data_IF_087547759669
#
_entry.id   IF_087547759669
#
_cell.length_a   1.000
_cell.length_b   1.000
_cell.length_c   1.000
_cell.angle_alpha   90.00
_cell.angle_beta   90.00
_cell.angle_gamma   90.00
#
_symmetry.space_group_name_H-M   'P 1'
#
loop_
_entity.id
_entity.type
_entity.pdbx_description
1 polymer ?
#
# COMPACT_ATOMS: atom_id res chain seq x y z
N UNK A 1 -39.86 45.69 -48.50
CA UNK A 1 -40.10 45.04 -47.77
C UNK A 1 -38.94 45.80 -46.50
N UNK A 2 -38.92 46.11 -45.64
CA UNK A 2 -38.09 46.34 -43.98
C UNK A 2 -37.42 45.31 -43.39
N UNK A 3 -36.13 45.26 -43.92
CA UNK A 3 -35.99 43.83 -42.78
C UNK A 3 -35.85 44.23 -41.12
N UNK A 4 -36.07 44.07 -40.54
CA UNK A 4 -36.24 44.33 -39.28
C UNK A 4 -34.73 44.13 -38.69
N UNK A 5 -33.64 45.49 -38.95
CA UNK A 5 -32.22 45.49 -38.00
C UNK A 5 -33.05 44.45 -36.77
N UNK A 6 -31.54 43.44 -36.28
CA UNK A 6 -32.08 42.19 -34.68
C UNK A 6 -31.55 43.30 -33.83
N UNK A 7 -32.04 44.11 -32.71
CA UNK A 7 -32.25 44.61 -31.76
C UNK A 7 -30.96 43.94 -30.65
N UNK A 8 -29.59 44.24 -31.13
CA UNK A 8 -28.67 43.54 -30.63
C UNK A 8 -28.68 43.77 -29.04
N UNK A 9 -29.36 44.62 -28.17
CA UNK A 9 -29.20 44.73 -26.78
C UNK A 9 -30.57 43.73 -26.37
N UNK A 10 -31.57 43.44 -27.13
CA UNK A 10 -32.40 42.31 -26.65
C UNK A 10 -31.50 41.00 -26.64
N UNK A 11 -30.94 40.73 -28.00
CA UNK A 11 -30.01 39.39 -27.89
C UNK A 11 -29.04 38.99 -26.85
N UNK A 12 -28.36 40.31 -26.56
CA UNK A 12 -27.51 40.30 -25.42
C UNK A 12 -28.30 40.21 -23.86
N UNK A 13 -29.67 40.84 -23.67
CA UNK A 13 -29.93 40.81 -22.57
C UNK A 13 -30.64 39.01 -22.28
N UNK A 14 -31.10 38.25 -23.27
CA UNK A 14 -31.61 36.60 -23.68
C UNK A 14 -29.94 35.81 -23.47
N UNK A 15 -28.80 36.48 -23.84
CA UNK A 15 -27.71 35.65 -23.42
C UNK A 15 -27.43 35.45 -22.09
N UNK A 16 -27.59 36.75 -21.41
CA UNK A 16 -27.33 36.96 -20.07
C UNK A 16 -28.23 36.12 -19.16
N UNK A 17 -29.48 36.23 -19.05
CA UNK A 17 -30.71 35.39 -18.70
C UNK A 17 -30.40 33.72 -18.82
N UNK A 18 -29.88 33.57 -19.99
CA UNK A 18 -29.56 31.86 -19.94
C UNK A 18 -28.20 31.44 -19.45
N UNK A 19 -27.62 32.16 -19.27
CA UNK A 19 -26.34 32.55 -18.81
C UNK A 19 -26.30 32.09 -16.88
N UNK A 20 -27.24 32.84 -16.47
CA UNK A 20 -28.16 32.91 -15.42
C UNK A 20 -28.78 31.97 -14.81
N UNK A 21 -29.10 31.60 -15.86
CA UNK A 21 -30.07 30.49 -15.19
C UNK A 21 -29.51 28.68 -15.06
N UNK A 22 -28.35 28.97 -16.01
CA UNK A 22 -27.21 27.98 -16.32
C UNK A 22 -26.64 27.82 -14.76
N UNK A 23 -26.43 28.97 -14.20
CA UNK A 23 -25.47 29.02 -13.30
C UNK A 23 -26.27 29.02 -11.93
N UNK A 24 -27.82 29.47 -11.78
CA UNK A 24 -28.41 28.51 -10.74
C UNK A 24 -28.65 26.94 -10.56
N UNK A 25 -28.97 26.38 -11.37
CA UNK A 25 -28.98 25.10 -12.03
C UNK A 25 -27.88 24.22 -11.84
N UNK A 26 -26.74 24.73 -11.76
CA UNK A 26 -25.63 23.74 -11.53
C UNK A 26 -25.56 24.18 -10.03
N UNK A 27 -25.50 25.78 -9.22
CA UNK A 27 -25.35 26.02 -7.99
C UNK A 27 -25.96 25.21 -7.12
N UNK A 28 -27.50 24.50 -8.11
CA UNK A 28 -28.46 24.15 -7.08
C UNK A 28 -28.46 22.71 -7.39
N UNK A 29 -27.65 22.13 -8.47
CA UNK A 29 -27.88 20.69 -8.42
C UNK A 29 -26.08 20.46 -7.30
N UNK A 30 -25.09 21.21 -7.33
CA UNK A 30 -23.99 20.97 -6.32
C UNK A 30 -24.32 21.13 -5.10
N UNK A 31 -25.12 21.71 -4.52
CA UNK A 31 -25.74 21.91 -3.02
C UNK A 31 -26.45 20.72 -3.06
N UNK A 32 -27.17 20.20 -3.52
CA UNK A 32 -27.95 18.49 -3.09
C UNK A 32 -27.35 17.50 -3.27
N UNK A 33 -25.46 17.78 -3.94
CA UNK A 33 -24.70 16.54 -3.67
C UNK A 33 -24.37 16.18 -1.84
N UNK A 34 -25.36 15.48 -1.19
CA UNK A 34 -24.76 14.85 -0.08
C UNK A 34 -24.02 14.41 -0.03
N UNK A 35 -22.23 15.13 0.29
CA UNK A 35 -21.06 14.66 0.46
C UNK A 35 -20.91 13.49 1.51
N UNK A 36 -21.45 12.36 1.08
CA UNK A 36 -21.31 11.33 2.54
C UNK A 36 -19.58 11.40 2.77
N UNK A 37 -19.22 12.10 3.46
CA UNK A 37 -17.94 12.11 4.11
C UNK A 37 -18.00 10.64 4.32
N UNK A 38 -16.65 10.01 3.92
CA UNK A 38 -16.44 8.68 4.78
C UNK A 38 -15.62 8.95 5.94
N UNK A 39 -16.57 7.96 6.88
CA UNK A 39 -16.32 8.45 8.22
C UNK A 39 -14.50 8.17 8.38
N UNK A 40 -13.68 8.08 9.28
CA UNK A 40 -12.26 7.98 9.36
C UNK A 40 -11.94 6.45 9.29
N UNK A 41 -11.61 5.65 8.18
CA UNK A 41 -11.22 4.06 8.12
C UNK A 41 -10.67 3.96 9.46
N UNK A 42 -10.95 3.10 10.13
CA UNK A 42 -10.68 2.51 11.98
C UNK A 42 -9.27 2.03 11.12
N UNK A 43 -7.95 2.36 11.62
CA UNK A 43 -7.09 1.51 11.36
C UNK A 43 -6.99 0.40 11.97
N UNK A 44 -7.58 -1.28 11.15
CA UNK A 44 -7.65 -2.08 11.27
C UNK A 44 -6.16 -2.79 11.73
N UNK A 45 -6.38 -3.67 13.02
CA UNK A 45 -5.29 -4.24 13.57
C UNK A 45 -4.46 -5.41 12.87
N UNK A 46 -3.44 -5.71 12.86
CA UNK A 46 -3.11 -6.46 11.63
C UNK A 46 -3.61 -8.22 12.09
N UNK A 47 -4.05 -8.47 13.18
CA UNK A 47 -5.49 -9.72 13.64
C UNK A 47 -6.79 -9.42 12.56
N UNK A 48 -7.10 -8.58 12.82
CA UNK A 48 -8.52 -7.91 12.11
C UNK A 48 -7.74 -7.90 10.38
N UNK A 49 -6.58 -7.98 10.18
CA UNK A 49 -6.36 -8.25 8.38
C UNK A 49 -6.53 -9.39 8.33
N UNK A 50 -6.05 -10.25 9.02
CA UNK A 50 -5.23 -11.77 8.81
C UNK A 50 -7.07 -12.44 8.46
N UNK A 51 -7.98 -12.08 9.67
CA UNK A 51 -8.91 -12.61 9.40
C UNK A 51 -9.61 -13.00 8.50
N UNK A 52 -8.98 -12.38 7.15
CA UNK A 52 -9.93 -12.48 5.63
C UNK A 52 -8.90 -12.87 4.82
N UNK A 53 -8.00 -13.58 5.26
CA UNK A 53 -6.84 -13.96 4.50
C UNK A 53 -6.70 -15.31 4.45
N UNK A 54 -6.32 -16.44 3.60
CA UNK A 54 -5.54 -17.54 3.56
C UNK A 54 -4.99 -17.97 4.56
N UNK A 55 -4.65 -19.04 5.34
CA UNK A 55 -3.77 -19.29 6.48
C UNK A 55 -2.43 -19.46 6.23
N UNK A 56 -2.10 -19.28 5.03
CA UNK A 56 -0.61 -18.92 4.34
C UNK A 56 -0.31 -17.16 4.76
N UNK A 57 -1.10 -16.60 4.58
CA UNK A 57 -0.87 -15.16 5.44
C UNK A 57 -0.60 -14.83 6.88
N UNK A 58 -1.77 -15.71 7.57
CA UNK A 58 -1.08 -16.21 8.71
C UNK A 58 0.22 -16.49 9.42
N UNK A 59 0.47 -17.60 8.53
CA UNK A 59 1.47 -18.31 8.90
C UNK A 59 2.78 -17.25 8.38
N UNK A 60 2.68 -16.67 7.16
CA UNK A 60 4.00 -15.74 7.26
C UNK A 60 3.81 -14.61 8.24
N UNK A 61 2.95 -14.30 8.82
CA UNK A 61 2.67 -13.45 9.74
C UNK A 61 3.22 -13.78 10.94
N UNK A 62 2.81 -15.27 11.33
CA UNK A 62 3.23 -15.49 12.15
C UNK A 62 5.14 -15.46 12.45
N UNK A 63 5.74 -16.41 11.24
CA UNK A 63 7.45 -16.43 11.38
C UNK A 63 8.04 -15.00 11.62
N UNK A 64 7.54 -13.58 10.49
CA UNK A 64 7.06 -12.59 10.67
C UNK A 64 7.48 -12.15 11.97
N UNK A 65 6.57 -12.72 13.22
CA UNK A 65 6.30 -11.96 14.36
C UNK A 65 7.29 -12.53 15.04
N UNK A 66 8.17 -13.84 14.75
CA UNK A 66 9.15 -14.44 15.56
C UNK A 66 10.30 -13.63 15.23
N UNK A 67 10.27 -12.87 14.29
CA UNK A 67 11.96 -12.57 13.84
C UNK A 67 11.84 -10.85 13.98
N UNK A 68 10.77 -10.46 13.96
CA UNK A 68 10.24 -8.80 14.05
C UNK A 68 9.44 -8.20 14.86
N UNK A 69 9.31 -9.34 15.83
CA UNK A 69 8.07 -8.68 17.07
C UNK A 69 8.48 -7.35 17.25
N UNK A 70 9.29 -6.31 17.46
CA UNK A 70 8.82 -5.11 17.62
C UNK A 70 8.60 -4.55 17.15
N UNK A 71 8.86 -4.18 15.44
CA UNK A 71 7.95 -3.99 14.21
C UNK A 71 6.71 -4.22 14.03
N UNK A 72 6.23 -5.31 14.60
CA UNK A 72 4.76 -5.90 14.21
C UNK A 72 3.85 -5.18 15.17
N UNK A 73 4.34 -5.62 16.07
CA UNK A 73 3.58 -4.74 17.25
C UNK A 73 3.50 -3.14 16.96
N UNK A 74 4.61 -2.49 16.31
CA UNK A 74 3.82 -1.04 15.88
C UNK A 74 4.47 -0.86 14.54
N UNK A 75 4.08 -1.73 13.59
CA UNK A 75 3.92 -1.27 12.21
C UNK A 75 3.76 0.08 11.99
N UNK A 76 4.76 0.49 10.87
CA UNK A 76 4.69 2.13 10.41
C UNK A 76 3.67 1.26 9.31
N UNK A 77 3.78 0.51 8.50
CA UNK A 77 3.09 -0.50 7.43
C UNK A 77 3.43 -1.70 7.21
N UNK A 78 2.12 -2.04 7.17
CA UNK A 78 2.17 -3.83 7.10
C UNK A 78 0.71 -3.91 5.56
N UNK A 79 1.60 -4.22 4.09
CA UNK A 79 0.94 -4.60 3.26
C UNK A 79 1.45 -6.42 3.16
N UNK A 80 -0.04 -7.02 2.26
CA UNK A 80 -0.55 -7.88 1.63
C UNK A 80 -0.99 -8.02 0.31
N UNK A 81 0.05 -8.71 -0.67
CA UNK A 81 -0.57 -8.69 -1.74
C UNK A 81 -0.71 -9.82 -2.46
N UNK A 82 -1.63 -10.08 -3.15
CA UNK A 82 -1.47 -11.70 -4.07
C UNK A 82 -0.80 -11.98 -5.52
N UNK A 83 -0.09 -13.06 -5.03
CA UNK A 83 0.77 -13.12 -6.77
C UNK A 83 -0.82 -14.14 -7.72
N UNK A 84 -0.28 -14.15 -8.64
CA UNK A 84 -1.51 -14.87 -10.09
C UNK A 84 -1.84 -16.17 -9.38
N UNK A 85 -0.86 -16.88 -8.57
CA UNK A 85 -1.10 -18.29 -8.34
C UNK A 85 -2.40 -18.51 -7.34
N UNK A 86 -2.72 -17.33 -6.42
CA UNK A 86 -3.96 -16.79 -5.99
C UNK A 86 -2.74 -16.83 -4.22
N UNK A 87 -1.62 -17.30 -4.37
CA UNK A 87 -1.13 -17.35 -2.87
C UNK A 87 -0.76 -15.59 -2.65
N UNK A 88 -0.44 -15.83 -1.36
CA UNK A 88 -0.10 -14.27 -0.57
C UNK A 88 1.39 -14.30 -0.07
N UNK A 89 1.94 -12.85 -0.51
CA UNK A 89 2.88 -12.57 -0.01
C UNK A 89 2.24 -11.45 1.25
N UNK A 90 2.99 -11.28 2.51
CA UNK A 90 3.53 -10.98 3.66
C UNK A 90 4.51 -9.74 3.45
N UNK A 91 4.23 -8.70 3.69
CA UNK A 91 5.21 -7.41 3.83
C UNK A 91 5.24 -6.65 4.77
N UNK A 92 6.46 -5.93 5.30
CA UNK A 92 6.62 -5.41 6.62
C UNK A 92 7.51 -4.12 5.91
N UNK A 93 7.23 -2.62 6.35
CA UNK A 93 7.92 -1.81 5.92
C UNK A 93 8.17 -1.55 6.77
N UNK A 94 9.72 -0.99 6.73
CA UNK A 94 10.33 -0.29 8.30
C UNK A 94 11.56 0.73 7.75
N UNK A 95 11.16 1.64 8.42
CA UNK A 95 12.09 2.69 7.84
C UNK A 95 13.60 2.89 8.75
N UNK A 96 14.81 3.25 7.72
CA UNK A 96 15.78 2.88 9.03
C UNK A 96 16.28 3.67 9.99
N UNK A 97 15.15 4.67 9.97
CA UNK A 97 15.07 5.43 11.48
C UNK A 97 14.79 4.41 12.73
N UNK A 98 13.80 3.69 12.35
CA UNK A 98 13.43 2.14 13.32
C UNK A 98 13.83 1.28 13.37
N UNK A 99 14.95 0.98 12.75
CA UNK A 99 15.53 -0.23 12.01
C UNK A 99 16.82 0.20 11.62
N UNK A 100 17.77 0.39 12.76
CA UNK A 100 19.63 0.25 11.70
C UNK A 100 19.71 -0.43 11.07
N UNK A 101 20.65 -0.68 10.01
CA UNK A 101 21.61 -1.22 8.84
C UNK A 101 22.29 -2.26 10.31
N UNK A 102 23.00 -1.79 11.10
CA UNK A 102 23.36 -2.39 12.40
C UNK A 102 22.55 -3.19 12.95
N UNK A 103 21.37 -3.10 13.89
CA UNK A 103 20.41 -3.87 14.34
C UNK A 103 19.94 -5.09 13.60
N UNK A 104 19.70 -4.22 12.12
CA UNK A 104 19.32 -5.59 10.79
C UNK A 104 20.25 -6.67 10.96
N UNK A 105 21.65 -6.70 11.18
CA UNK A 105 22.12 -7.53 10.77
C UNK A 105 22.84 -8.00 12.16
N UNK A 106 22.60 -7.15 13.43
CA UNK A 106 23.56 -7.87 14.44
C UNK A 106 22.33 -8.42 15.50
N UNK A 107 21.30 -8.13 15.01
CA UNK A 107 20.04 -8.70 15.80
C UNK A 107 18.94 -9.28 14.87
N UNK A 108 18.70 -9.31 13.89
CA UNK A 108 17.26 -9.89 13.37
C UNK A 108 17.87 -10.44 12.21
N UNK A 109 19.27 -10.75 11.47
CA UNK A 109 19.38 -11.67 10.75
C UNK A 109 20.21 -13.05 11.20
N UNK A 110 20.42 -13.05 12.47
CA UNK A 110 20.90 -13.91 13.20
C UNK A 110 19.66 -14.64 14.06
N UNK A 111 18.21 -14.21 13.67
CA UNK A 111 16.84 -14.69 14.30
C UNK A 111 16.25 -15.28 13.11
N UNK A 112 16.60 -15.00 11.79
CA UNK A 112 16.66 -15.87 10.53
C UNK A 112 16.88 -17.17 10.62
N UNK A 113 18.64 -17.50 11.11
CA UNK A 113 19.09 -18.45 11.10
C UNK A 113 18.34 -19.18 12.38
N UNK A 114 18.59 -18.73 13.64
CA UNK A 114 17.75 -19.72 14.68
C UNK A 114 16.36 -20.21 14.41
N UNK A 115 15.86 -19.30 13.56
CA UNK A 115 14.20 -19.74 13.05
C UNK A 115 14.24 -21.38 11.67
N UNK A 116 15.49 -21.60 11.49
CA UNK A 116 15.59 -22.66 10.27
C UNK A 116 15.11 -21.96 8.78
N UNK A 117 15.76 -20.86 8.74
CA UNK A 117 15.82 -19.72 7.58
C UNK A 117 17.58 -20.17 7.36
N UNK A 118 17.65 -20.15 6.18
CA UNK A 118 19.35 -20.19 5.38
C UNK A 118 18.94 -18.98 4.52
N UNK A 119 20.12 -18.35 4.93
CA UNK A 119 20.53 -17.16 3.98
C UNK A 119 21.19 -18.10 2.38
N UNK A 120 20.24 -17.39 1.19
CA UNK A 120 20.79 -17.92 -0.02
C UNK A 120 21.63 -16.91 -0.46
N UNK A 121 22.45 -17.09 -1.65
CA UNK A 121 23.35 -16.10 -2.45
C UNK A 121 22.58 -15.12 -3.45
N UNK A 122 22.74 -14.12 -3.21
CA UNK A 122 21.75 -12.91 -3.92
C UNK A 122 22.42 -11.70 -4.14
N UNK A 123 23.01 -11.28 -5.26
CA UNK A 123 24.01 -9.77 -4.74
C UNK A 123 22.85 -8.40 -4.81
N UNK A 124 21.77 -8.66 -4.83
CA UNK A 124 20.91 -7.23 -4.80
C UNK A 124 20.21 -6.95 -3.83
N UNK A 125 20.11 -8.43 -3.15
CA UNK A 125 19.09 -8.25 -1.65
C UNK A 125 19.15 -9.47 -0.64
N UNK A 126 19.17 -9.52 0.80
CA UNK A 126 19.31 -10.12 1.46
C UNK A 126 18.11 -11.20 1.33
N UNK A 127 18.47 -12.71 0.70
CA UNK A 127 17.50 -13.48 0.65
C UNK A 127 17.56 -14.54 1.51
N UNK A 128 16.33 -15.37 1.84
CA UNK A 128 16.13 -16.47 3.26
C UNK A 128 15.41 -17.19 2.28
N UNK A 129 15.57 -18.90 2.86
CA UNK A 129 14.98 -20.03 2.34
C UNK A 129 14.29 -20.73 3.60
N UNK A 130 13.25 -20.79 4.05
CA UNK A 130 12.61 -21.78 5.38
C UNK A 130 13.69 -23.27 5.09
N UNK A 131 13.79 -23.54 6.16
CA UNK A 131 14.28 -25.15 5.48
C UNK A 131 12.67 -26.13 6.00
N UNK A 132 11.52 -25.98 6.47
CA UNK A 132 10.90 -26.35 6.53
C UNK A 132 9.57 -26.65 5.67
N UNK A 133 9.42 -25.64 5.34
CA UNK A 133 8.23 -25.03 4.62
C UNK A 133 8.36 -24.60 3.26
N UNK A 134 9.80 -24.46 2.63
CA UNK A 134 11.25 -23.90 1.89
C UNK A 134 9.95 -22.83 1.15
N UNK A 135 9.52 -22.14 2.44
CA UNK A 135 9.27 -20.62 2.38
C UNK A 135 10.46 -19.11 1.72
N UNK A 136 10.20 -18.20 1.50
CA UNK A 136 11.05 -17.24 0.59
C UNK A 136 11.01 -16.17 1.96
N UNK A 137 12.44 -15.50 2.41
CA UNK A 137 11.89 -14.09 2.90
C UNK A 137 13.13 -12.99 2.19
N UNK A 138 12.84 -12.11 1.82
CA UNK A 138 13.70 -11.04 1.48
C UNK A 138 13.61 -9.64 1.93
N UNK A 139 14.93 -9.24 2.13
CA UNK A 139 15.40 -7.79 2.57
C UNK A 139 15.67 -6.93 1.64
N UNK A 140 14.97 -5.89 1.41
CA UNK A 140 15.43 -4.78 0.15
C UNK A 140 15.71 -3.41 0.82
N UNK A 141 16.05 -2.70 -0.04
CA UNK A 141 15.92 -1.40 0.67
C UNK A 141 15.00 -0.15 -0.45
N UNK A 142 14.40 0.95 -0.22
CA UNK A 142 13.52 1.58 -1.27
C UNK A 142 13.84 2.81 -0.40
N UNK A 143 13.91 3.25 -1.13
CA UNK A 143 14.19 5.22 -0.99
C UNK A 143 12.55 5.65 -1.16
N UNK A 144 12.04 6.40 -0.42
CA UNK A 144 10.50 7.53 -0.73
C UNK A 144 10.29 8.34 0.54
N UNK A 145 9.61 9.46 0.27
CA UNK A 145 9.10 10.40 1.17
C UNK A 145 10.27 11.07 1.68
N UNK A 146 11.51 11.12 1.02
CA UNK A 146 12.73 11.04 1.31
C UNK A 146 13.55 10.86 2.84
N UNK A 147 13.01 9.30 2.85
CA UNK A 147 13.71 8.50 3.56
C UNK A 147 13.96 7.18 3.53
N UNK A 148 14.56 6.35 3.91
CA UNK A 148 15.28 4.98 3.58
C UNK A 148 13.88 4.08 4.13
N UNK A 149 13.56 3.01 4.05
CA UNK A 149 13.07 1.71 4.24
C UNK A 149 13.48 0.60 3.64
N UNK A 150 13.53 -0.40 5.34
CA UNK A 150 13.72 -1.70 4.79
C UNK A 150 12.25 -2.68 4.25
N UNK A 151 12.41 -3.23 2.96
CA UNK A 151 11.03 -3.78 2.81
C UNK A 151 11.33 -5.45 2.98
N UNK A 152 11.10 -5.56 3.85
CA UNK A 152 10.81 -7.13 4.39
C UNK A 152 9.88 -8.11 4.29
N UNK A 153 9.85 -8.92 3.19
CA UNK A 153 8.84 -9.72 2.64
C UNK A 153 8.96 -11.55 3.13
N UNK A 154 8.00 -11.84 3.09
CA UNK A 154 7.84 -13.35 3.94
C UNK A 154 6.20 -13.97 2.28
N UNK A 155 7.38 -14.96 1.73
CA UNK A 155 6.95 -15.20 0.56
C UNK A 155 6.66 -17.09 0.51
N UNK A 156 5.95 -17.09 0.28
CA UNK A 156 4.95 -19.02 -0.04
C UNK A 156 6.29 -19.64 -1.14
N UNK A 157 6.97 -20.44 -0.74
CA UNK A 157 7.79 -21.15 -1.71
C UNK A 157 8.02 -21.41 -2.76
N UNK A 158 6.33 -21.75 -3.36
CA UNK A 158 6.20 -21.67 -4.60
C UNK A 158 6.46 -20.24 -5.58
N UNK A 159 6.57 -19.27 -4.90
CA UNK A 159 7.06 -18.17 -5.91
C UNK A 159 8.71 -17.27 -5.03
N UNK A 160 8.86 -16.82 -5.79
CA UNK A 160 9.84 -15.88 -5.72
C UNK A 160 10.08 -14.49 -5.28
N UNK A 161 11.27 -14.12 -4.64
CA UNK A 161 11.66 -13.17 -4.14
C UNK A 161 11.40 -11.91 -5.34
N UNK A 162 10.78 -11.50 -6.05
CA UNK A 162 10.05 -10.09 -6.92
C UNK A 162 11.52 -8.94 -6.37
N UNK A 163 11.86 -8.69 -7.85
CA UNK A 163 12.74 -7.17 -7.26
C UNK A 163 11.13 -6.54 -7.71
N UNK A 164 10.35 -5.51 -6.83
CA UNK A 164 9.97 -4.57 -7.28
C UNK A 164 10.79 -3.51 -7.43
N UNK A 165 10.81 -3.34 -8.94
CA UNK A 165 10.96 -2.36 -9.50
C UNK A 165 9.88 -1.75 -8.85
N UNK A 166 9.79 -0.29 -8.30
CA UNK A 166 9.40 1.04 -8.44
C UNK A 166 7.92 0.66 -9.09
N UNK A 167 6.75 0.73 -8.55
CA UNK A 167 5.38 1.44 -9.39
C UNK A 167 4.70 2.36 -8.23
#
# INVERSE_FOLDING_TARGET
>A
MKKDEPNVDLIQYIYIAVLALVLILIFTFLTKINIKHSKPIAVKTLDQRLEKLPSSALRLSDEAKVIFAEQIENPEWIHFSWFKSGAIRFAIHIPESQLSRHDLYLRYIPKYEENHWIRQDNPYFIQFKHQITGDQSCISTQYKDEQNYWIIEFIPSKEDCGLFSLL
#
